data_IF_696640395507
#
_entry.id   IF_696640395507
#
_cell.length_a   1.000
_cell.length_b   1.000
_cell.length_c   1.000
_cell.angle_alpha   90.00
_cell.angle_beta   90.00
_cell.angle_gamma   90.00
#
_symmetry.space_group_name_H-M   'P 1'
#
loop_
_entity.id
_entity.type
_entity.pdbx_description
1 polymer ?
#
# COMPACT_ATOMS: atom_id res chain seq x y z
N UNK A 1 22.48 -17.72 -1.73
CA UNK A 1 22.49 -18.53 -2.93
C UNK A 1 20.82 -19.28 -2.74
N UNK A 2 20.79 -20.18 -1.46
CA UNK A 2 19.76 -21.26 -1.55
C UNK A 2 18.37 -20.16 -1.46
N UNK A 3 18.63 -19.57 -0.86
CA UNK A 3 16.93 -18.11 -0.71
C UNK A 3 16.41 -17.87 -1.96
N UNK A 4 17.51 -17.77 -2.95
CA UNK A 4 17.19 -17.05 -4.54
C UNK A 4 16.92 -18.33 -5.21
N UNK A 5 17.54 -19.74 -4.94
CA UNK A 5 17.13 -20.91 -5.55
C UNK A 5 15.58 -21.11 -5.51
N UNK A 6 14.94 -20.97 -3.91
CA UNK A 6 14.20 -21.59 -3.60
C UNK A 6 12.97 -20.31 -3.82
N UNK A 7 13.00 -19.17 -3.57
CA UNK A 7 12.40 -18.13 -4.21
C UNK A 7 11.87 -18.19 -5.80
N UNK A 8 13.08 -18.37 -6.52
CA UNK A 8 12.82 -18.68 -8.50
C UNK A 8 11.74 -19.89 -8.11
N UNK A 9 12.07 -20.77 -7.60
CA UNK A 9 11.62 -22.65 -7.71
C UNK A 9 9.77 -22.18 -7.39
N UNK A 10 9.70 -21.16 -6.18
CA UNK A 10 8.30 -21.42 -5.92
C UNK A 10 7.22 -20.29 -6.64
N UNK A 11 8.12 -19.57 -7.49
CA UNK A 11 7.66 -18.05 -8.27
C UNK A 11 7.02 -19.36 -9.52
N UNK A 12 8.39 -20.08 -10.07
CA UNK A 12 8.11 -20.68 -11.21
C UNK A 12 7.09 -21.90 -11.12
N UNK A 13 6.19 -22.39 -9.75
CA UNK A 13 5.75 -23.40 -9.52
C UNK A 13 3.72 -22.91 -9.44
N UNK A 14 3.94 -21.42 -8.97
CA UNK A 14 2.29 -20.60 -8.78
C UNK A 14 2.79 -19.40 -8.63
N UNK A 15 2.33 -18.28 -9.24
CA UNK A 15 1.89 -16.36 -8.61
C UNK A 15 0.71 -16.68 -7.80
N UNK A 16 0.89 -15.97 -6.80
CA UNK A 16 -0.24 -15.99 -6.26
C UNK A 16 -1.42 -15.49 -6.53
N UNK A 17 -2.26 -15.62 -6.26
CA UNK A 17 -3.66 -14.60 -6.20
C UNK A 17 -3.71 -13.33 -5.39
N UNK A 18 -4.61 -12.89 -5.60
CA UNK A 18 -4.93 -11.16 -4.62
C UNK A 18 -5.34 -12.17 -3.67
N UNK A 19 -4.46 -11.75 -2.50
CA UNK A 19 -4.62 -11.65 -0.57
C UNK A 19 -3.54 -12.60 -0.29
N UNK A 20 -2.95 -13.47 -1.25
CA UNK A 20 -2.34 -14.53 -0.77
C UNK A 20 -0.62 -13.79 -1.34
N UNK A 21 -0.08 -14.80 -0.19
CA UNK A 21 1.87 -14.04 -0.27
C UNK A 21 2.88 -15.54 -0.06
N UNK A 22 3.74 -15.43 -1.12
CA UNK A 22 4.82 -16.67 -0.55
C UNK A 22 6.14 -15.59 0.16
N UNK A 23 6.53 -16.29 0.97
CA UNK A 23 7.21 -15.83 2.23
C UNK A 23 8.14 -16.07 2.97
N UNK A 24 9.70 -15.58 3.01
CA UNK A 24 11.19 -15.83 3.28
C UNK A 24 11.52 -15.32 4.50
N UNK A 25 11.84 -15.77 5.51
CA UNK A 25 12.52 -15.41 6.67
C UNK A 25 13.82 -14.74 6.06
N UNK A 26 14.46 -13.68 6.54
CA UNK A 26 15.54 -13.05 5.80
C UNK A 26 16.59 -12.88 7.31
N UNK A 27 16.17 -13.28 8.51
CA UNK A 27 16.75 -13.36 9.95
C UNK A 27 17.68 -14.24 9.65
N UNK A 28 17.78 -15.66 9.08
CA UNK A 28 19.12 -16.31 9.09
C UNK A 28 20.17 -15.99 8.01
N UNK A 29 20.06 -14.68 7.52
CA UNK A 29 21.00 -14.61 6.47
C UNK A 29 21.61 -13.80 7.58
N UNK A 30 23.39 -13.70 7.02
CA UNK A 30 24.39 -13.10 7.66
C UNK A 30 24.23 -11.89 6.82
N UNK A 31 25.23 -10.76 7.49
CA UNK A 31 25.61 -9.02 6.72
C UNK A 31 25.97 -9.40 5.67
N UNK A 32 26.84 -10.34 4.80
CA UNK A 32 27.16 -10.46 3.61
C UNK A 32 26.11 -10.54 2.78
N UNK A 33 25.42 -11.51 2.99
CA UNK A 33 24.55 -11.97 2.10
C UNK A 33 23.09 -11.18 2.41
N UNK A 34 22.89 -10.79 3.07
CA UNK A 34 21.82 -9.43 3.09
C UNK A 34 21.97 -8.33 2.33
N UNK A 35 23.40 -7.74 2.90
CA UNK A 35 23.72 -6.56 1.57
C UNK A 35 23.73 -7.00 0.18
N UNK A 36 24.34 -8.18 0.05
CA UNK A 36 23.69 -8.65 -1.45
C UNK A 36 22.79 -8.63 -1.88
N UNK A 37 21.86 -9.20 -1.00
CA UNK A 37 20.31 -9.43 -1.85
C UNK A 37 19.72 -8.17 -2.13
N UNK A 38 20.26 -7.00 -0.81
CA UNK A 38 19.86 -5.84 -1.25
C UNK A 38 19.80 -4.82 -2.34
N UNK A 39 21.00 -5.17 -2.48
CA UNK A 39 21.78 -4.82 -3.52
C UNK A 39 21.38 -5.28 -5.05
N UNK A 40 21.07 -6.38 -5.09
CA UNK A 40 20.20 -7.27 -5.80
C UNK A 40 18.86 -6.87 -6.28
N UNK A 41 17.95 -6.84 -4.99
CA UNK A 41 16.73 -6.78 -5.05
C UNK A 41 16.36 -5.09 -5.61
N UNK A 42 17.29 -4.23 -4.92
CA UNK A 42 17.22 -2.76 -4.90
C UNK A 42 15.55 -2.27 -4.75
N UNK A 43 15.15 -0.76 -4.86
CA UNK A 43 13.93 -0.61 -3.46
C UNK A 43 13.46 -0.35 -5.15
N UNK A 44 11.73 -0.72 -5.52
CA UNK A 44 10.73 -0.44 -6.65
C UNK A 44 10.41 1.38 -5.98
N UNK A 45 8.93 1.44 -6.72
CA UNK A 45 7.89 2.20 -6.92
C UNK A 45 7.45 2.35 -5.55
N UNK A 46 6.68 1.48 -4.79
CA UNK A 46 6.12 1.76 -3.84
C UNK A 46 6.65 1.73 -2.61
N UNK A 47 6.58 2.02 -1.44
CA UNK A 47 6.72 2.09 -0.09
C UNK A 47 5.57 2.30 0.83
N UNK A 48 5.55 1.46 1.42
CA UNK A 48 4.31 1.92 2.98
C UNK A 48 4.78 1.24 4.21
N UNK A 49 4.32 2.61 5.27
CA UNK A 49 4.24 2.17 7.15
C UNK A 49 3.13 2.16 6.83
N UNK A 50 2.94 0.88 7.93
CA UNK A 50 1.63 0.58 9.15
C UNK A 50 2.36 1.15 10.33
N UNK A 51 1.54 1.64 11.73
CA UNK A 51 1.68 1.63 12.56
C UNK A 51 0.76 0.95 13.05
N UNK A 52 1.35 0.10 14.17
CA UNK A 52 0.58 -0.98 14.59
C UNK A 52 -0.06 -0.06 16.21
N UNK A 53 -1.17 -1.35 16.44
CA UNK A 53 -1.84 -0.39 18.13
C UNK A 53 -0.96 -0.43 19.24
N UNK A 54 -0.26 -1.71 19.54
CA UNK A 54 1.00 -2.36 20.18
C UNK A 54 2.19 -1.08 20.12
N UNK A 55 2.09 0.17 19.25
CA UNK A 55 3.26 0.99 19.32
C UNK A 55 4.42 0.29 18.14
N UNK A 56 4.69 -0.57 17.63
CA UNK A 56 5.15 -1.52 16.85
C UNK A 56 4.85 -0.99 15.04
N UNK A 57 5.87 -0.77 14.54
CA UNK A 57 5.44 -0.35 12.68
C UNK A 57 6.29 -1.48 11.84
N UNK A 58 5.38 -1.73 11.22
CA UNK A 58 5.79 -2.29 9.48
C UNK A 58 6.10 -1.29 8.87
N UNK A 59 7.45 -1.40 8.25
CA UNK A 59 8.02 -0.70 7.27
C UNK A 59 8.19 -1.85 5.73
N UNK A 60 7.62 -1.09 4.71
CA UNK A 60 7.38 -2.39 3.74
C UNK A 60 7.81 -1.50 2.40
N UNK A 61 8.60 -2.07 1.99
CA UNK A 61 9.02 -2.44 0.26
C UNK A 61 9.32 -2.82 -0.85
N UNK A 62 8.67 -2.52 -1.90
CA UNK A 62 8.74 -3.19 -2.94
C UNK A 62 10.25 -3.27 -3.86
N UNK A 63 10.46 -4.47 -4.52
CA UNK A 63 11.87 -3.96 -5.02
C UNK A 63 11.70 -3.66 -6.27
N UNK A 64 12.67 -3.74 -7.42
CA UNK A 64 12.86 -3.41 -8.29
C UNK A 64 12.01 -4.80 -9.31
N UNK A 65 11.66 -5.77 -8.76
CA UNK A 65 10.98 -6.63 -9.19
C UNK A 65 9.66 -6.67 -9.12
N UNK A 66 9.00 -6.02 -9.34
CA UNK A 66 7.40 -5.79 -9.25
C UNK A 66 6.51 -6.81 -8.47
N UNK A 67 5.99 -6.74 -7.16
CA UNK A 67 5.20 -8.16 -6.78
C UNK A 67 6.37 -8.72 -5.64
N UNK A 68 7.50 -8.43 -6.10
CA UNK A 68 8.47 -8.72 -4.82
C UNK A 68 8.46 -7.72 -3.64
N UNK A 69 8.45 -8.15 -2.30
CA UNK A 69 8.21 -7.07 -1.27
C UNK A 69 9.43 -6.99 0.13
N UNK A 70 10.06 -6.62 0.59
CA UNK A 70 10.68 -6.37 1.88
C UNK A 70 9.35 -6.11 2.61
N UNK A 71 9.28 -6.60 3.83
CA UNK A 71 8.68 -6.38 4.65
C UNK A 71 8.98 -6.41 6.08
N UNK A 72 9.47 -5.21 6.63
CA UNK A 72 10.13 -5.29 8.47
C UNK A 72 9.71 -5.21 9.51
N UNK A 73 9.24 -5.71 10.67
CA UNK A 73 8.64 -5.46 11.54
C UNK A 73 9.53 -5.16 12.66
N UNK A 74 9.65 -3.65 13.38
CA UNK A 74 10.17 -2.81 13.94
C UNK A 74 9.52 -2.39 15.53
N UNK A 75 10.18 -2.84 16.39
CA UNK A 75 8.96 -1.95 18.17
C UNK A 75 10.55 -1.12 18.55
N UNK A 76 9.50 0.08 18.42
CA UNK A 76 11.08 0.96 19.39
C UNK A 76 12.76 0.89 18.83
N UNK A 77 12.34 0.85 17.74
CA UNK A 77 13.88 1.08 16.42
C UNK A 77 14.84 -0.86 16.66
N UNK A 78 14.27 -1.41 16.85
CA UNK A 78 14.52 -3.02 17.09
C UNK A 78 13.81 -3.54 16.19
N UNK A 79 14.50 -4.46 15.08
CA UNK A 79 14.04 -5.20 14.11
C UNK A 79 13.48 -6.55 15.11
N UNK A 80 12.33 -6.50 14.25
CA UNK A 80 11.48 -7.80 14.99
C UNK A 80 11.68 -9.09 13.91
N UNK A 81 11.09 -8.75 12.98
CA UNK A 81 11.15 -9.47 12.07
C UNK A 81 11.45 -8.80 10.55
N UNK A 82 11.97 -9.75 9.45
CA UNK A 82 12.34 -9.14 8.26
C UNK A 82 12.30 -10.31 7.29
N UNK A 83 11.49 -10.31 6.50
CA UNK A 83 10.54 -10.95 5.33
C UNK A 83 11.04 -10.30 4.18
N UNK A 84 11.32 -11.40 2.71
CA UNK A 84 10.74 -11.26 1.82
C UNK A 84 9.45 -11.69 1.15
N UNK A 85 8.38 -11.34 0.44
CA UNK A 85 7.13 -11.77 -0.05
C UNK A 85 7.43 -11.40 -1.58
N UNK A 86 6.34 -12.35 -2.04
CA UNK A 86 5.85 -12.51 -3.22
C UNK A 86 4.33 -12.56 -3.29
N UNK A 87 3.53 -11.30 -4.10
CA UNK A 87 2.40 -11.30 -4.04
C UNK A 87 1.69 -9.98 -4.57
N UNK A 88 0.37 -9.88 -5.11
CA UNK A 88 0.23 -8.22 -5.44
C UNK A 88 0.30 -7.73 -4.20
N UNK A 89 0.36 -7.94 -3.22
CA UNK A 89 0.55 -6.70 -2.08
C UNK A 89 1.09 -7.63 -0.98
N UNK A 90 2.00 -7.26 0.15
CA UNK A 90 2.08 -8.14 1.44
C UNK A 90 1.06 -8.12 1.99
N UNK A 91 1.08 -9.39 2.96
CA UNK A 91 0.42 -10.37 3.67
C UNK A 91 -0.13 -8.60 4.60
N UNK A 92 0.91 -8.56 5.68
CA UNK A 92 0.49 -7.52 7.16
C UNK A 92 -0.28 -6.27 5.98
N UNK A 93 -0.08 -5.57 4.91
CA UNK A 93 -1.02 -4.85 4.41
C UNK A 93 -2.34 -5.35 4.16
N UNK A 94 -2.72 -6.27 3.35
CA UNK A 94 -4.15 -6.81 3.05
C UNK A 94 -4.91 -6.94 4.72
N UNK A 95 -4.02 -7.23 5.98
CA UNK A 95 -4.20 -7.23 7.40
C UNK A 95 -5.04 -6.34 8.23
N UNK A 96 -3.46 -5.35 7.89
CA UNK A 96 -4.35 -3.74 8.63
C UNK A 96 -4.78 -2.90 7.50
N UNK A 97 -5.36 -2.90 6.72
CA UNK A 97 -6.25 -2.62 5.36
C UNK A 97 -7.49 -2.81 5.93
N UNK A 98 -7.43 -4.21 6.56
CA UNK A 98 -9.21 -4.92 7.32
C UNK A 98 -9.06 -5.14 8.48
N UNK A 99 -8.36 -5.22 9.24
CA UNK A 99 -8.26 -5.16 10.46
C UNK A 99 -9.10 -3.48 11.65
N UNK A 100 -8.43 -2.43 10.53
CA UNK A 100 -8.60 -0.73 11.29
C UNK A 100 -10.24 -0.72 10.61
N UNK A 101 -11.30 -1.03 11.73
CA UNK A 101 -12.25 0.19 12.10
C UNK A 101 -12.84 0.18 13.18
N UNK A 102 -13.28 1.61 13.64
CA UNK A 102 -14.14 1.99 14.29
C UNK A 102 -15.63 0.78 13.61
N UNK A 103 -16.68 0.67 14.60
CA UNK A 103 -17.69 0.58 14.30
C UNK A 103 -18.64 1.62 13.73
N UNK A 104 -19.63 1.21 12.67
CA UNK A 104 -20.19 2.01 11.98
C UNK A 104 -21.06 3.76 12.37
N UNK A 105 -20.13 4.03 13.29
CA UNK A 105 -21.28 5.67 13.61
C UNK A 105 -20.43 6.44 13.97
N UNK A 106 -19.63 6.88 12.50
CA UNK A 106 -19.18 8.01 12.30
C UNK A 106 -20.23 8.62 12.22
N UNK A 107 -21.12 9.67 13.02
CA UNK A 107 -22.05 10.31 12.91
C UNK A 107 -21.55 11.39 11.99
N UNK A 108 -21.83 11.91 11.18
CA UNK A 108 -21.55 13.71 10.53
C UNK A 108 -21.01 14.42 11.75
N UNK A 109 -19.81 14.61 11.12
CA UNK A 109 -18.99 15.99 11.76
C UNK A 109 -20.41 17.23 12.35
N UNK A 110 -19.74 17.62 12.95
CA UNK A 110 -20.26 19.02 13.18
C UNK A 110 -20.35 19.97 12.13
N UNK A 111 -21.52 20.48 11.33
CA UNK A 111 -21.49 21.10 9.70
C UNK A 111 -21.02 22.51 10.23
N UNK A 112 -19.58 22.90 9.33
CA UNK A 112 -18.99 23.82 9.10
C UNK A 112 -19.67 25.35 8.42
N UNK A 113 -19.16 26.30 9.04
CA UNK A 113 -19.75 27.55 8.07
C UNK A 113 -19.50 27.43 6.76
N UNK A 114 -20.27 27.45 6.02
CA UNK A 114 -19.47 27.37 4.25
C UNK A 114 -19.29 26.65 3.72
N UNK A 115 -19.68 25.44 4.01
CA UNK A 115 -20.15 24.24 3.40
C UNK A 115 -21.08 24.68 1.85
N UNK A 116 -20.47 23.69 0.89
CA UNK A 116 -21.24 23.72 -0.30
C UNK A 116 -21.53 22.49 -0.47
N UNK A 117 -20.78 21.45 -0.86
CA UNK A 117 -20.77 20.06 -1.12
C UNK A 117 -20.08 19.14 -0.38
N UNK A 118 -19.58 19.56 0.81
CA UNK A 118 -19.21 18.37 2.15
C UNK A 118 -20.41 17.72 2.48
N UNK A 119 -21.92 18.12 2.63
CA UNK A 119 -23.02 17.37 3.15
C UNK A 119 -23.07 15.93 2.20
N UNK A 120 -23.25 16.58 0.75
CA UNK A 120 -23.88 15.19 0.36
C UNK A 120 -22.52 14.34 -0.31
N UNK A 121 -21.32 14.68 -0.36
CA UNK A 121 -20.33 14.09 -0.46
C UNK A 121 -20.10 13.21 0.42
N UNK A 122 -19.87 13.66 2.31
CA UNK A 122 -20.13 12.49 2.65
C UNK A 122 -21.30 11.52 3.29
N UNK A 123 -22.68 11.70 2.56
CA UNK A 123 -23.33 11.04 2.53
C UNK A 123 -22.85 9.84 1.24
N UNK A 124 -22.34 10.43 0.44
CA UNK A 124 -21.91 9.56 -0.85
C UNK A 124 -20.93 8.25 0.40
N UNK A 125 -19.79 8.85 0.62
CA UNK A 125 -18.95 7.80 1.24
C UNK A 125 -19.50 7.13 2.03
N UNK A 126 -19.98 7.70 3.44
CA UNK A 126 -20.70 6.76 3.97
C UNK A 126 -21.37 5.69 3.98
N UNK A 127 -22.83 5.87 2.56
CA UNK A 127 -23.26 4.91 2.48
C UNK A 127 -22.33 3.57 1.39
N UNK A 128 -21.24 3.88 0.84
CA UNK A 128 -20.53 3.00 0.25
C UNK A 128 -19.57 2.69 0.89
N UNK A 129 -19.15 3.19 2.38
CA UNK A 129 -18.26 2.59 3.34
C UNK A 129 -19.66 1.31 3.74
N UNK A 130 -20.69 1.58 4.19
CA UNK A 130 -21.82 0.51 4.62
C UNK A 130 -21.82 -0.51 4.15
N UNK A 131 -21.99 -0.30 2.66
CA UNK A 131 -22.24 -1.31 2.13
C UNK A 131 -21.06 -1.62 1.14
N UNK A 132 -20.47 -2.74 1.69
CA UNK A 132 -18.95 -3.09 0.64
C UNK A 132 -19.96 -3.92 -0.38
N UNK A 133 -21.04 -4.45 -0.67
CA UNK A 133 -21.04 -5.42 -2.18
C UNK A 133 -21.18 -3.46 -3.27
N UNK A 134 -20.85 -2.43 -2.57
CA UNK A 134 -20.96 -1.11 -3.54
C UNK A 134 -19.61 -0.99 -4.17
N UNK A 135 -18.71 -1.90 -3.69
CA UNK A 135 -17.11 -1.71 -4.20
C UNK A 135 -16.81 -1.90 -5.43
N UNK A 136 -15.73 -1.42 -6.07
CA UNK A 136 -14.83 -0.50 -5.87
C UNK A 136 -15.52 0.72 -6.08
N UNK A 137 -15.51 1.81 -5.56
CA UNK A 137 -16.02 3.43 -5.73
C UNK A 137 -14.86 4.32 -5.26
N UNK A 138 -14.80 5.96 -6.42
CA UNK A 138 -13.73 6.48 -6.49
C UNK A 138 -14.95 8.25 -6.25
N UNK A 139 -14.41 9.55 -5.67
CA UNK A 139 -14.80 10.15 -5.52
C UNK A 139 -13.91 11.69 -5.64
N UNK A 140 -13.68 11.73 -6.98
CA UNK A 140 -12.45 13.25 -8.00
C UNK A 140 -12.54 14.67 -7.01
N UNK A 141 -12.43 14.73 -6.16
CA UNK A 141 -12.25 16.13 -5.63
C UNK A 141 -11.58 16.83 -6.32
N UNK A 142 -10.89 17.06 -6.99
CA UNK A 142 -10.27 17.65 -8.02
C UNK A 142 -11.63 18.50 -9.11
N UNK A 143 -11.88 17.61 -9.28
CA UNK A 143 -13.01 17.71 -10.38
C UNK A 143 -14.46 18.32 -9.82
N UNK A 144 -14.60 18.50 -8.28
CA UNK A 144 -15.53 19.13 -7.70
C UNK A 144 -15.50 20.47 -7.30
N UNK A 145 -16.52 21.24 -7.27
CA UNK A 145 -16.39 22.89 -6.49
C UNK A 145 -16.76 22.32 -4.84
N UNK A 146 -15.44 22.76 -4.33
CA UNK A 146 -15.30 22.37 -2.80
C UNK A 146 -14.95 23.92 -2.34
N UNK A 147 -15.35 24.48 -1.14
CA UNK A 147 -14.76 24.83 -0.40
C UNK A 147 -13.96 24.32 0.57
N UNK A 148 -13.01 25.54 1.25
CA UNK A 148 -12.13 25.07 2.18
C UNK A 148 -12.74 24.36 3.80
N UNK A 149 -14.03 24.64 3.90
CA UNK A 149 -15.32 24.34 4.79
C UNK A 149 -15.78 22.62 4.27
N UNK A 150 -15.57 22.56 2.91
CA UNK A 150 -15.97 21.03 2.80
C UNK A 150 -14.93 20.23 2.68
N UNK A 151 -13.62 20.82 2.44
CA UNK A 151 -12.31 19.85 2.51
C UNK A 151 -11.77 19.50 4.19
N UNK A 152 -12.27 20.53 4.94
CA UNK A 152 -12.02 20.54 6.20
C UNK A 152 -13.02 19.53 6.97
N UNK A 153 -14.45 19.77 6.55
CA UNK A 153 -15.45 18.86 6.84
C UNK A 153 -15.42 17.13 6.51
N UNK A 154 -15.04 17.05 5.02
CA UNK A 154 -14.64 15.49 4.92
C UNK A 154 -13.20 14.95 5.79
N UNK A 155 -12.44 16.12 5.79
CA UNK A 155 -11.08 15.60 6.19
C UNK A 155 -11.44 14.89 7.85
N UNK A 156 -12.02 15.56 8.40
CA UNK A 156 -13.36 15.42 9.79
C UNK A 156 -13.60 14.31 9.89
N UNK A 157 -14.40 13.81 9.03
CA UNK A 157 -14.84 12.49 8.88
C UNK A 157 -14.37 11.46 8.51
N UNK A 158 -13.78 11.75 7.81
CA UNK A 158 -12.66 10.46 7.28
C UNK A 158 -11.80 10.44 8.25
N UNK A 159 -11.02 11.19 8.96
CA UNK A 159 -10.03 11.24 10.31
C UNK A 159 -8.62 10.50 9.42
N UNK A 160 -7.68 10.44 10.35
CA UNK A 160 -6.63 9.84 9.93
C UNK A 160 -6.45 8.01 10.09
N UNK A 161 -5.95 6.93 9.43
CA UNK A 161 -5.76 5.83 9.81
C UNK A 161 -4.24 5.86 9.73
N UNK A 162 -3.72 4.53 10.47
CA UNK A 162 -1.98 3.74 10.44
C UNK A 162 -1.64 3.58 9.41
N UNK A 163 -1.94 3.79 8.29
CA UNK A 163 -1.48 3.15 6.51
C UNK A 163 -0.82 4.22 6.11
N UNK A 164 0.29 4.85 5.73
CA UNK A 164 0.68 5.19 4.48
C UNK A 164 1.69 4.90 3.57
N UNK A 165 1.35 4.88 2.12
CA UNK A 165 1.71 4.24 1.04
C UNK A 165 2.30 5.65 0.69
N UNK A 166 3.48 5.47 0.11
CA UNK A 166 4.23 6.41 -1.22
C UNK A 166 4.10 5.63 -2.51
N UNK A 167 4.17 6.07 -3.92
CA UNK A 167 4.54 5.77 -5.14
C UNK A 167 5.55 6.86 -5.33
N UNK A 168 6.85 6.75 -5.28
CA UNK A 168 7.59 7.05 -6.70
C UNK A 168 8.38 6.28 -7.62
N UNK A 169 7.60 7.43 -8.62
CA UNK A 169 7.52 6.62 -10.03
C UNK A 169 7.81 8.08 -11.35
N UNK A 170 6.66 8.48 -11.92
CA UNK A 170 6.78 9.94 -12.94
C UNK A 170 5.96 11.08 -12.20
N UNK A 171 5.35 10.41 -10.93
CA UNK A 171 5.42 11.85 -10.01
C UNK A 171 5.21 10.79 -8.74
N UNK A 172 4.83 11.82 -7.19
CA UNK A 172 5.23 11.08 -6.61
C UNK A 172 3.57 11.21 -6.21
N UNK A 173 2.96 10.07 -5.71
CA UNK A 173 1.43 9.74 -5.19
C UNK A 173 2.01 9.08 -4.01
N UNK A 174 0.89 9.79 -3.01
CA UNK A 174 0.58 9.40 -1.48
C UNK A 174 -1.13 9.30 -1.44
N UNK A 175 -0.84 7.64 -0.49
CA UNK A 175 -2.17 6.96 -1.09
C UNK A 175 -2.20 6.73 0.88
N UNK A 176 -3.03 7.59 1.81
CA UNK A 176 -2.90 7.43 3.08
C UNK A 176 -4.53 6.59 3.63
N UNK A 177 -4.81 5.67 4.61
CA UNK A 177 -5.62 4.89 4.97
C UNK A 177 -6.03 6.37 5.31
N UNK A 178 -7.66 6.16 6.05
CA UNK A 178 -8.20 6.85 6.87
C UNK A 178 -8.91 6.15 8.02
N UNK A 179 -9.67 6.64 8.88
CA UNK A 179 -10.40 5.67 10.38
C UNK A 179 -11.43 5.13 9.51
N UNK A 180 -11.72 5.47 8.62
CA UNK A 180 -13.19 4.20 8.18
C UNK A 180 -12.72 3.25 7.20
N UNK A 181 -13.31 2.23 7.33
CA UNK A 181 -12.81 1.04 6.70
C UNK A 181 -12.89 1.27 5.05
N UNK A 182 -11.30 0.55 4.57
CA UNK A 182 -11.52 0.45 2.82
C UNK A 182 -11.45 1.92 2.26
N UNK A 183 -11.28 3.16 3.08
CA UNK A 183 -11.55 4.55 2.34
C UNK A 183 -9.93 4.86 2.72
N UNK A 184 -9.70 5.32 1.11
CA UNK A 184 -8.17 5.93 1.46
C UNK A 184 -8.28 6.64 0.18
N UNK A 185 -7.60 8.18 0.93
CA UNK A 185 -7.29 8.91 0.50
C UNK A 185 -5.72 9.28 -0.54
N UNK A 186 -6.23 9.41 -1.47
CA UNK A 186 -4.91 9.15 -3.07
C UNK A 186 -5.07 10.62 -3.25
N UNK A 187 -3.73 11.50 -2.85
CA UNK A 187 -3.12 12.27 -3.73
C UNK A 187 -2.21 12.21 -4.91
N UNK A 188 -1.89 12.50 -5.81
CA UNK A 188 -0.94 12.58 -6.77
C UNK A 188 -0.67 14.08 -7.52
N UNK A 189 1.18 14.30 -7.03
CA UNK A 189 1.28 15.70 -7.59
C UNK A 189 2.35 15.40 -8.61
N UNK A 190 2.27 16.27 -9.48
CA UNK A 190 3.10 17.02 -10.15
C UNK A 190 4.18 17.61 -9.78
N UNK A 191 4.98 17.43 -10.32
CA UNK A 191 6.59 17.59 -9.33
C UNK A 191 7.00 19.05 -9.97
N UNK A 192 6.02 19.58 -10.75
CA UNK A 192 5.95 20.84 -10.90
C UNK A 192 5.15 22.05 -11.24
N UNK A 193 3.58 21.47 -10.87
CA UNK A 193 2.27 22.22 -11.33
C UNK A 193 1.08 21.49 -10.17
N UNK A 194 2.00 21.53 -8.48
CA UNK A 194 0.85 21.03 -8.17
C UNK A 194 -0.29 19.62 -8.25
N UNK A 195 -1.12 19.60 -7.11
CA UNK A 195 -1.62 18.30 -6.54
C UNK A 195 -2.48 18.28 -8.29
N UNK A 196 -2.35 16.89 -9.09
CA UNK A 196 -3.29 16.67 -9.81
C UNK A 196 -4.47 15.81 -9.72
N UNK A 197 -4.25 15.18 -8.93
CA UNK A 197 -5.71 14.51 -8.37
C UNK A 197 -5.56 14.03 -6.86
N UNK A 198 -6.75 14.59 -6.00
CA UNK A 198 -7.23 14.30 -4.68
C UNK A 198 -8.46 13.58 -4.60
N UNK A 199 -8.83 12.76 -4.60
CA UNK A 199 -9.42 11.96 -4.55
C UNK A 199 -9.79 10.82 -3.32
N UNK A 200 -11.01 10.33 -2.86
CA UNK A 200 -11.55 9.40 -2.17
C UNK A 200 -11.66 8.28 -2.77
N UNK A 201 -10.80 6.67 -2.49
CA UNK A 201 -11.32 5.78 -2.72
C UNK A 201 -11.90 4.64 -2.09
N UNK A 202 -12.95 4.00 -2.09
CA UNK A 202 -13.15 2.94 -1.63
C UNK A 202 -13.01 1.59 -2.14
N UNK A 203 -12.33 1.35 -1.86
CA UNK A 203 -12.03 -0.26 -2.09
C UNK A 203 -10.93 -1.38 -0.94
N UNK A 204 -11.37 -2.66 -0.97
CA UNK A 204 -10.14 -3.35 0.22
C UNK A 204 -8.69 -2.62 0.19
N UNK A 205 -7.92 -2.68 -0.93
CA UNK A 205 -6.03 -1.92 -1.26
C UNK A 205 -6.71 -1.10 -2.62
N UNK A 206 -6.02 0.01 -3.14
CA UNK A 206 -5.83 0.99 -4.12
C UNK A 206 -4.91 0.10 -4.98
N UNK A 207 -5.61 0.20 -6.17
CA UNK A 207 -4.91 -0.44 -7.29
C UNK A 207 -3.90 -0.50 -7.57
N UNK A 208 -3.26 1.07 -7.82
CA UNK A 208 -2.27 1.63 -7.74
C UNK A 208 -1.26 1.08 -7.04
N UNK A 209 -1.24 0.38 -5.96
CA UNK A 209 -0.35 -0.48 -4.86
C UNK A 209 -0.04 -1.96 -5.48
N UNK A 210 -1.16 -2.63 -6.10
CA UNK A 210 -1.58 -3.91 -6.65
C UNK A 210 -0.43 -4.40 -7.63
N UNK A 211 0.58 -4.93 -7.35
CA UNK A 211 1.58 -5.75 -8.68
C UNK A 211 0.48 -6.86 -9.29
N UNK A 212 0.37 -6.64 -10.57
CA UNK A 212 -0.74 -7.21 -11.26
C UNK A 212 0.37 -8.57 -11.67
N UNK A 213 -0.63 -9.26 -11.70
CA UNK A 213 0.01 -11.17 -12.32
C UNK A 213 1.01 -11.08 -13.31
N UNK A 214 0.56 -10.27 -14.11
CA UNK A 214 1.40 -10.52 -15.72
C UNK A 214 3.25 -9.74 -14.86
N UNK A 215 2.95 -8.91 -14.35
CA UNK A 215 3.90 -7.90 -13.39
C UNK A 215 4.79 -9.03 -12.36
N UNK A 216 4.19 -9.44 -11.88
CA UNK A 216 4.84 -10.48 -11.13
C UNK A 216 5.92 -11.53 -11.83
N UNK A 217 4.97 -12.33 -13.08
CA UNK A 217 5.11 -12.97 -13.47
C UNK A 217 7.02 -12.43 -14.48
N UNK A 218 6.56 -11.46 -15.22
CA UNK A 218 7.99 -10.51 -15.75
C UNK A 218 8.93 -10.47 -14.61
N UNK A 219 8.44 -9.88 -13.14
CA UNK A 219 9.98 -9.94 -12.43
C UNK A 219 10.18 -11.21 -12.27
N UNK A 220 9.62 -12.32 -11.91
CA UNK A 220 10.37 -13.93 -11.91
C UNK A 220 11.08 -13.91 -13.25
N UNK A 221 10.83 -13.62 -14.40
CA UNK A 221 11.58 -14.05 -15.73
C UNK A 221 12.97 -13.17 -15.34
N UNK A 222 12.71 -11.69 -15.39
CA UNK A 222 13.57 -10.80 -15.32
C UNK A 222 14.91 -11.32 -13.60
N UNK A 223 14.39 -11.79 -12.79
CA UNK A 223 14.96 -12.43 -11.92
C UNK A 223 15.79 -13.93 -11.88
N UNK A 224 15.31 -14.43 -12.83
CA UNK A 224 15.68 -15.67 -13.47
C UNK A 224 17.12 -15.73 -14.00
N UNK A 225 17.19 -14.56 -14.62
CA UNK A 225 18.13 -13.95 -15.84
C UNK A 225 19.22 -13.53 -15.12
N UNK A 226 18.86 -12.90 -14.03
CA UNK A 226 19.95 -12.19 -13.10
C UNK A 226 20.96 -12.77 -12.60
N UNK A 227 19.28 -14.44 -11.95
CA UNK A 227 20.16 -15.62 -11.37
C UNK A 227 21.50 -16.16 -12.22
N UNK A 228 21.19 -16.58 -13.67
CA UNK A 228 21.85 -16.95 -14.34
C UNK A 228 23.22 -16.27 -15.14
N UNK A 229 22.39 -14.80 -14.90
CA UNK A 229 24.14 -14.01 -14.98
C UNK A 229 25.38 -13.93 -13.80
N UNK A 230 24.90 -14.39 -12.44
CA UNK A 230 25.35 -14.28 -11.17
C UNK A 230 26.23 -16.04 -11.58
N UNK A 231 25.67 -17.14 -12.02
CA UNK A 231 26.26 -18.11 -11.76
C UNK A 231 27.47 -18.10 -12.84
N UNK A 232 27.22 -17.83 -13.72
CA UNK A 232 28.24 -18.07 -15.26
C UNK A 232 29.43 -16.40 -14.97
N UNK A 233 29.86 -16.11 -13.77
CA UNK A 233 30.66 -15.00 -13.30
C UNK A 233 31.64 -16.19 -12.01
#
# INVERSE_FOLDING_TARGET
>A
MALLTDLRGQLARRIPEVGDVLGWELSPLNADDLSFLNTLLGEGEVSVRIQHPDGSESEIQETIFCGLWRVRHLHNRRLLTDRLEAGSAPLTLWQAATADTLPDDSLLPPPVAGLMNGLPLAHELLAHVRDPALQPHSINLTQLPLSEADRLFLARLCGHGNIQIRISGYGESQINATALRHLWHVRCLDALKGPLLDSYEICPLPELVLAAPEDLADSRQRLDEVCRWLETR
#
